data_IF_234585514709
#
_entry.id   IF_234585514709
#
_cell.length_a   1.000
_cell.length_b   1.000
_cell.length_c   1.000
_cell.angle_alpha   90.00
_cell.angle_beta   90.00
_cell.angle_gamma   90.00
#
_symmetry.space_group_name_H-M   'P 1'
#
loop_
_entity.id
_entity.type
_entity.pdbx_description
1 polymer ?
#
# COMPACT_ATOMS: atom_id res chain seq x y z
N UNK A 1 65.98 -50.63 -46.20
CA UNK A 1 65.03 -50.82 -46.89
C UNK A 1 63.62 -49.93 -46.69
N UNK A 2 63.96 -48.76 -47.47
CA UNK A 2 62.65 -48.44 -48.37
C UNK A 2 61.30 -48.72 -48.31
N UNK A 3 60.46 -47.75 -48.06
CA UNK A 3 59.80 -47.20 -48.79
C UNK A 3 58.86 -46.31 -48.20
N UNK A 4 58.90 -44.78 -48.14
CA UNK A 4 58.25 -44.08 -48.73
C UNK A 4 56.67 -44.11 -49.46
N UNK A 5 55.90 -42.89 -49.00
CA UNK A 5 54.94 -42.35 -49.93
C UNK A 5 53.72 -41.95 -49.19
N UNK A 6 52.95 -41.21 -49.42
CA UNK A 6 52.53 -40.18 -50.09
C UNK A 6 51.65 -39.17 -49.66
N UNK A 7 51.37 -37.94 -50.02
CA UNK A 7 50.54 -37.02 -49.80
C UNK A 7 49.03 -37.01 -50.21
N UNK A 8 48.00 -36.55 -49.02
CA UNK A 8 47.23 -36.75 -49.83
C UNK A 8 46.28 -34.78 -48.67
N UNK A 9 46.56 -33.95 -49.77
CA UNK A 9 45.70 -32.28 -49.13
C UNK A 9 44.42 -32.83 -49.52
N UNK A 10 43.36 -32.68 -48.68
CA UNK A 10 42.34 -32.21 -48.79
C UNK A 10 41.98 -30.97 -48.02
N UNK A 11 41.54 -29.96 -48.65
CA UNK A 11 40.77 -28.69 -48.25
C UNK A 11 39.58 -29.41 -48.22
N UNK A 12 39.32 -28.91 -46.89
CA UNK A 12 37.60 -29.42 -46.27
C UNK A 12 37.13 -27.89 -46.26
N UNK A 13 36.66 -27.03 -46.90
CA UNK A 13 35.49 -25.79 -46.55
C UNK A 13 35.50 -25.54 -45.09
N UNK A 14 35.44 -24.70 -44.83
CA UNK A 14 35.30 -23.78 -43.04
C UNK A 14 33.89 -23.22 -43.77
N UNK A 15 32.68 -23.95 -43.02
CA UNK A 15 31.28 -23.60 -42.68
C UNK A 15 31.21 -22.83 -41.45
N UNK A 16 31.38 -20.97 -41.66
CA UNK A 16 30.96 -20.29 -40.27
C UNK A 16 29.35 -20.44 -40.14
N UNK A 17 29.21 -21.02 -39.19
CA UNK A 17 27.90 -21.25 -38.89
C UNK A 17 27.30 -19.82 -37.87
N UNK A 18 27.00 -18.61 -38.70
CA UNK A 18 26.51 -17.91 -37.80
C UNK A 18 25.20 -17.95 -36.77
N UNK A 19 25.29 -18.66 -35.98
CA UNK A 19 24.27 -18.70 -35.07
C UNK A 19 23.79 -16.85 -33.90
N UNK A 20 23.00 -16.60 -34.83
CA UNK A 20 22.41 -15.40 -34.29
C UNK A 20 21.21 -16.26 -33.30
N UNK A 21 22.01 -15.84 -32.01
CA UNK A 21 21.37 -15.53 -30.85
C UNK A 21 20.16 -14.38 -30.60
N UNK A 22 18.84 -14.52 -31.63
CA UNK A 22 18.20 -13.78 -30.96
C UNK A 22 17.65 -14.07 -29.29
N UNK A 23 18.40 -13.27 -27.85
CA UNK A 23 18.09 -13.00 -27.22
C UNK A 23 17.09 -12.54 -26.68
N UNK A 24 16.18 -12.79 -26.82
CA UNK A 24 14.94 -11.85 -26.20
C UNK A 24 14.85 -11.68 -25.01
N UNK A 25 15.73 -10.79 -24.63
CA UNK A 25 15.80 -10.09 -23.98
C UNK A 25 14.62 -9.74 -22.50
N UNK A 26 14.06 -10.93 -21.71
CA UNK A 26 12.95 -11.06 -21.17
C UNK A 26 13.39 -10.18 -19.71
N UNK A 27 13.71 -8.52 -19.92
CA UNK A 27 14.14 -7.73 -18.54
C UNK A 27 12.39 -7.85 -17.62
N UNK A 28 12.82 -9.03 -16.78
CA UNK A 28 11.79 -9.04 -15.57
C UNK A 28 12.55 -7.93 -14.71
N UNK A 29 11.67 -6.90 -14.73
CA UNK A 29 11.70 -5.63 -13.52
C UNK A 29 11.26 -6.25 -12.17
N UNK A 30 12.05 -6.48 -11.38
CA UNK A 30 11.64 -7.18 -10.41
C UNK A 30 11.78 -5.70 -9.38
N UNK A 31 12.29 -5.03 -9.58
CA UNK A 31 12.48 -3.26 -8.75
C UNK A 31 11.28 -2.86 -8.84
N UNK A 32 9.99 -2.96 -9.70
CA UNK A 32 9.15 -2.19 -9.78
C UNK A 32 8.20 -2.77 -8.61
N UNK A 33 8.16 -1.93 -7.36
CA UNK A 33 6.91 -2.72 -6.39
C UNK A 33 5.62 -2.63 -7.23
N UNK A 34 4.87 -3.92 -6.95
CA UNK A 34 3.61 -4.14 -7.92
C UNK A 34 2.53 -3.26 -7.84
N UNK A 35 2.35 -2.47 -8.55
CA UNK A 35 1.22 -1.40 -9.58
C UNK A 35 0.49 -0.93 -8.13
N UNK A 36 0.98 -0.38 -7.08
CA UNK A 36 -0.25 0.02 -6.50
C UNK A 36 -1.03 1.51 -7.84
N UNK A 37 -2.22 0.84 -8.02
CA UNK A 37 -2.86 1.72 -8.57
C UNK A 37 -2.32 2.93 -9.16
N UNK A 38 -1.72 3.54 -10.48
CA UNK A 38 -1.11 5.39 -10.16
C UNK A 38 -2.41 5.95 -9.66
N UNK A 39 -1.92 6.85 -8.31
CA UNK A 39 -3.27 7.36 -7.55
C UNK A 39 -3.87 7.93 -8.00
N UNK A 40 -3.92 8.28 -9.42
CA UNK A 40 -4.33 9.51 -10.58
C UNK A 40 -5.42 8.77 -11.61
N UNK A 41 -5.25 7.51 -11.19
CA UNK A 41 -6.18 6.50 -12.26
C UNK A 41 -7.99 7.10 -11.57
N UNK A 42 -9.23 7.09 -12.61
CA UNK A 42 -10.56 7.18 -11.70
C UNK A 42 -10.47 6.29 -10.59
N UNK A 43 -11.13 6.21 -9.73
CA UNK A 43 -11.46 4.58 -9.17
C UNK A 43 -12.59 3.92 -9.79
N UNK A 44 -12.38 2.49 -9.26
CA UNK A 44 -13.25 1.75 -10.29
C UNK A 44 -14.19 1.12 -9.41
N UNK A 45 -15.19 0.50 -10.20
CA UNK A 45 -16.43 -0.40 -9.38
C UNK A 45 -15.56 -1.11 -8.38
N UNK A 46 -14.65 -1.90 -8.73
CA UNK A 46 -13.84 -3.18 -7.96
C UNK A 46 -13.65 -2.59 -6.65
N UNK A 47 -12.72 -1.67 -6.87
CA UNK A 47 -11.87 -0.55 -5.84
C UNK A 47 -13.37 -0.06 -4.71
N UNK A 48 -14.51 0.77 -5.24
CA UNK A 48 -15.32 0.94 -4.52
C UNK A 48 -15.81 -0.43 -3.55
N UNK A 49 -16.01 -1.66 -4.67
CA UNK A 49 -16.41 -2.85 -3.43
C UNK A 49 -15.62 -3.54 -2.48
N UNK A 50 -13.77 -3.12 -2.96
CA UNK A 50 -13.26 -4.16 -2.05
C UNK A 50 -13.30 -3.28 -0.64
N UNK A 51 -13.05 -4.45 0.24
CA UNK A 51 -13.23 -4.50 1.30
C UNK A 51 -14.71 -3.90 2.45
N UNK A 52 -15.55 -3.76 1.22
CA UNK A 52 -17.30 -3.62 2.02
C UNK A 52 -17.81 -5.08 2.49
N UNK A 53 -18.83 -4.66 3.09
CA UNK A 53 -19.28 -3.48 3.61
C UNK A 53 -18.06 -3.26 5.32
N UNK A 54 -17.58 -2.38 5.27
CA UNK A 54 -17.12 -1.81 6.27
C UNK A 54 -16.82 -0.70 7.04
N UNK A 55 -18.27 0.20 6.84
CA UNK A 55 -18.77 1.22 7.64
C UNK A 55 -19.04 1.84 8.82
N UNK A 56 -18.63 0.46 9.81
CA UNK A 56 -19.41 0.41 11.04
C UNK A 56 -18.18 -0.56 11.86
N UNK A 57 -18.33 0.02 13.20
CA UNK A 57 -17.04 -1.34 13.97
C UNK A 57 -17.26 -2.42 14.10
N UNK A 58 -18.99 -2.77 14.02
CA UNK A 58 -19.02 -4.33 13.49
C UNK A 58 -19.16 -4.86 12.62
N UNK A 59 -18.58 -4.36 11.59
CA UNK A 59 -18.24 -4.30 9.98
C UNK A 59 -16.57 -4.48 9.90
N UNK A 60 -15.66 -3.90 10.42
CA UNK A 60 -14.71 -3.04 10.18
C UNK A 60 -14.08 -4.04 9.70
N UNK A 61 -13.28 -3.92 8.66
CA UNK A 61 -12.04 -4.72 7.97
C UNK A 61 -10.92 -5.48 8.53
N UNK A 62 -10.54 -6.68 9.44
CA UNK A 62 -9.51 -6.57 10.14
C UNK A 62 -8.29 -6.66 9.57
N UNK A 63 -7.31 -5.75 10.02
CA UNK A 63 -5.64 -5.74 9.09
C UNK A 63 -4.92 -7.21 9.62
N UNK A 64 -4.52 -7.88 8.59
CA UNK A 64 -3.58 -8.67 8.45
C UNK A 64 -2.64 -8.56 8.50
N UNK A 65 -1.74 -7.33 8.67
CA UNK A 65 -0.43 -7.11 8.64
C UNK A 65 0.19 -6.93 7.26
N UNK A 66 -0.92 -6.11 6.42
CA UNK A 66 0.10 -5.86 5.11
C UNK A 66 -1.28 -4.66 4.69
N UNK A 67 -0.18 -3.90 4.02
CA UNK A 67 -1.21 -2.54 3.35
C UNK A 67 -1.91 -2.81 2.13
N UNK A 68 -2.83 -2.15 2.83
CA UNK A 68 -4.76 -1.77 2.47
C UNK A 68 -4.75 -0.87 1.14
N UNK A 69 -4.98 -1.33 -0.13
CA UNK A 69 -5.37 -0.94 -1.13
C UNK A 69 -7.17 -0.68 -1.18
N UNK A 70 -7.83 0.71 -1.21
CA UNK A 70 -9.10 0.87 -0.68
C UNK A 70 -9.56 2.09 -1.25
N UNK A 71 -10.65 2.70 -1.68
CA UNK A 71 -11.06 3.83 -1.93
C UNK A 71 -12.29 3.63 -1.05
N UNK A 72 -12.38 5.73 -1.06
CA UNK A 72 -13.49 5.81 -0.33
C UNK A 72 -14.63 6.32 -1.60
N UNK A 73 -15.92 5.73 -1.91
CA UNK A 73 -17.03 5.65 -2.94
C UNK A 73 -18.28 6.52 -2.37
N UNK A 74 -18.94 7.16 -1.99
CA UNK A 74 -20.31 7.84 -1.78
C UNK A 74 -20.86 7.39 -2.70
N UNK A 75 -22.34 7.28 -1.86
CA UNK A 75 -23.46 6.05 -2.55
C UNK A 75 -24.61 7.07 -1.81
N UNK A 76 -25.93 7.00 -3.11
CA UNK A 76 -26.61 7.90 -2.57
C UNK A 76 -26.95 9.50 -1.77
N UNK A 77 -25.47 9.85 -1.95
CA UNK A 77 -25.90 11.30 -1.16
C UNK A 77 -25.08 11.32 0.50
N UNK A 78 -24.90 10.12 0.70
CA UNK A 78 -23.91 10.10 2.02
C UNK A 78 -23.01 9.61 2.14
N UNK A 79 -22.11 10.13 3.21
CA UNK A 79 -20.70 9.82 2.94
C UNK A 79 -20.42 8.54 3.05
N UNK A 80 -18.98 8.01 2.53
CA UNK A 80 -18.51 6.72 2.65
C UNK A 80 -17.26 6.61 3.75
N UNK A 81 -17.49 5.73 4.61
CA UNK A 81 -16.05 5.36 6.15
C UNK A 81 -15.91 3.84 5.78
N UNK A 82 -14.55 4.24 5.41
CA UNK A 82 -13.63 2.89 6.02
C UNK A 82 -12.81 2.48 7.41
N UNK A 83 -13.45 1.61 7.73
CA UNK A 83 -12.89 1.20 9.46
C UNK A 83 -12.16 -0.37 9.07
N UNK A 84 -11.08 -0.03 9.58
CA UNK A 84 -10.36 -1.34 9.91
C UNK A 84 -9.74 -1.35 11.10
N UNK A 85 -9.81 -2.89 11.36
CA UNK A 85 -9.91 -3.37 12.91
C UNK A 85 -8.55 -3.50 13.28
N UNK A 86 -7.95 -3.41 14.73
CA UNK A 86 -6.20 -3.73 13.97
C UNK A 86 -6.09 -4.02 15.91
N UNK A 87 -5.56 -5.19 16.21
CA UNK A 87 -5.42 -6.05 17.54
C UNK A 87 -4.01 -5.22 18.00
N UNK A 88 -4.56 -4.58 19.23
CA UNK A 88 -2.83 -3.97 19.92
C UNK A 88 -3.04 -4.93 21.22
N UNK A 89 -1.90 -4.61 22.12
CA UNK A 89 -1.25 -5.05 23.52
C UNK A 89 -0.88 -3.95 23.98
N UNK A 90 -0.97 -4.43 25.32
CA UNK A 90 -0.49 -2.80 26.21
C UNK A 90 0.88 -2.66 25.90
N UNK A 91 0.60 -1.06 25.82
CA UNK A 91 1.99 -0.08 25.38
C UNK A 91 2.11 -0.68 24.11
N UNK A 92 1.82 -1.29 23.17
CA UNK A 92 2.09 -1.17 21.65
C UNK A 92 2.03 -0.04 20.95
N UNK A 93 2.71 0.28 20.50
CA UNK A 93 3.02 1.89 19.43
C UNK A 93 1.73 1.35 18.30
N UNK A 94 1.27 2.45 17.71
CA UNK A 94 0.55 2.60 16.33
C UNK A 94 1.44 3.70 15.44
N UNK A 95 1.34 3.23 14.41
CA UNK A 95 1.32 4.28 13.30
C UNK A 95 0.33 4.12 11.95
N UNK A 96 -0.75 4.84 11.78
CA UNK A 96 -1.26 4.21 10.42
C UNK A 96 -0.81 5.68 9.54
N UNK A 97 -1.01 5.40 8.40
CA UNK A 97 -0.53 6.29 7.34
C UNK A 97 -1.38 6.22 5.96
N UNK A 98 -1.85 6.73 5.42
CA UNK A 98 -2.67 6.82 4.26
C UNK A 98 -1.90 7.40 2.96
N UNK A 99 -1.89 7.19 1.82
CA UNK A 99 -1.12 7.93 1.07
C UNK A 99 -2.40 8.52 -0.32
N UNK A 100 -2.64 9.25 -0.93
CA UNK A 100 -4.02 9.36 -1.63
C UNK A 100 -3.52 10.90 -2.44
N UNK A 101 -4.46 11.15 -3.46
CA UNK A 101 -4.15 12.13 -4.44
C UNK A 101 -5.47 12.98 -3.98
N UNK A 102 -5.21 14.42 -3.37
CA UNK A 102 -5.74 15.46 -3.04
C UNK A 102 -6.29 16.24 -4.48
N UNK A 103 -6.44 15.86 -5.17
CA UNK A 103 -6.50 16.52 -7.03
C UNK A 103 -7.44 18.15 -6.76
N UNK A 104 -6.77 19.14 -6.17
CA UNK A 104 -7.55 20.43 -6.43
C UNK A 104 -8.37 20.27 -4.73
N UNK A 105 -8.44 19.95 -3.93
CA UNK A 105 -9.26 19.30 -2.50
C UNK A 105 -10.41 18.37 -3.12
N UNK A 106 -10.62 18.05 -4.33
CA UNK A 106 -11.84 17.23 -4.86
C UNK A 106 -11.73 15.51 -3.99
N UNK A 107 -10.31 15.12 -3.55
CA UNK A 107 -10.26 13.48 -3.55
C UNK A 107 -9.54 13.62 -1.60
N UNK A 108 -9.74 14.89 -1.24
CA UNK A 108 -9.37 14.93 0.29
C UNK A 108 -9.73 14.11 1.34
N UNK A 109 -8.84 13.62 2.36
CA UNK A 109 -9.42 12.21 2.77
C UNK A 109 -8.85 12.50 4.48
N UNK A 110 -9.23 12.42 5.69
CA UNK A 110 -9.01 12.39 6.76
C UNK A 110 -8.90 11.01 7.28
N UNK A 111 -8.17 11.23 8.20
CA UNK A 111 -7.82 10.17 8.99
C UNK A 111 -7.90 9.69 10.70
N UNK A 112 -8.57 8.87 10.95
CA UNK A 112 -8.51 9.22 12.69
C UNK A 112 -8.02 7.35 13.18
N UNK A 113 -7.49 7.33 14.41
CA UNK A 113 -7.43 6.13 14.99
C UNK A 113 -8.76 6.34 16.41
N UNK A 114 -9.09 5.42 16.36
CA UNK A 114 -10.42 5.58 17.64
C UNK A 114 -10.50 4.14 18.65
N UNK A 115 -11.46 3.85 19.74
CA UNK A 115 -11.18 2.99 19.94
C UNK A 115 -12.26 2.09 19.37
N UNK A 116 -11.79 0.64 19.80
CA UNK A 116 -12.49 -0.13 18.95
C UNK A 116 -14.45 -0.82 18.86
N UNK A 117 -15.08 0.33 20.11
CA UNK A 117 -16.44 0.81 19.90
C UNK A 117 -16.57 1.84 18.91
N UNK A 118 -15.76 2.71 18.47
CA UNK A 118 -15.54 4.18 17.22
C UNK A 118 -16.03 5.10 18.30
N UNK A 119 -16.37 5.18 19.90
CA UNK A 119 -16.70 6.10 20.45
C UNK A 119 -15.56 7.14 20.76
N UNK A 120 -14.21 6.79 20.58
CA UNK A 120 -13.83 7.52 21.30
C UNK A 120 -12.21 7.68 19.94
N UNK A 121 -12.41 9.32 19.45
CA UNK A 121 -10.87 9.79 18.66
C UNK A 121 -9.58 9.90 19.72
N UNK A 122 -8.86 9.15 19.20
CA UNK A 122 -7.06 8.83 20.28
C UNK A 122 -6.68 9.90 19.30
N UNK A 123 -6.86 9.65 18.34
CA UNK A 123 -5.94 11.12 17.30
C UNK A 123 -6.43 11.12 15.69
N UNK A 124 -6.04 12.42 15.40
CA UNK A 124 -6.72 12.59 14.40
C UNK A 124 -5.22 13.60 13.36
N UNK A 125 -5.69 12.82 11.56
CA UNK A 125 -5.12 13.67 10.80
C UNK A 125 -6.10 14.26 10.03
N UNK A 126 -6.05 15.67 9.82
CA UNK A 126 -6.67 16.15 8.74
C UNK A 126 -6.23 17.68 8.08
N UNK A 127 -5.34 17.12 7.47
CA UNK A 127 -4.78 18.39 6.18
C UNK A 127 -4.82 18.73 4.86
N UNK A 128 -4.89 19.27 4.27
CA UNK A 128 -4.88 18.86 2.46
C UNK A 128 -3.92 18.22 2.04
N UNK A 129 -3.19 17.67 2.73
CA UNK A 129 -1.60 17.29 1.78
C UNK A 129 -2.53 15.98 1.39
N UNK A 130 -1.80 15.19 0.06
CA UNK A 130 -1.36 14.02 0.05
C UNK A 130 -1.77 12.48 0.91
N UNK A 131 -1.34 13.05 2.23
CA UNK A 131 -0.69 11.93 3.33
C UNK A 131 -1.27 12.58 4.21
N UNK A 132 -2.29 11.33 5.30
CA UNK A 132 -2.24 11.60 6.02
C UNK A 132 -1.36 10.79 7.45
N UNK A 133 -1.45 11.46 8.56
CA UNK A 133 -1.07 9.95 9.92
C UNK A 133 -1.43 10.35 11.05
N UNK A 134 -1.57 9.12 11.56
CA UNK A 134 -2.04 9.12 12.84
C UNK A 134 -0.83 8.34 14.42
N UNK A 135 -0.69 8.29 14.99
CA UNK A 135 0.39 8.13 15.89
C UNK A 135 -0.06 7.89 16.78
N UNK A 136 0.06 6.53 17.99
CA UNK A 136 -0.34 6.41 19.68
C UNK A 136 0.95 5.90 19.70
N UNK A 137 1.62 5.90 21.29
CA UNK A 137 1.46 7.18 21.44
C UNK A 137 2.53 8.16 20.92
N UNK A 138 2.76 9.84 20.58
CA UNK A 138 3.93 10.50 20.21
C UNK A 138 2.32 12.00 19.80
N UNK A 139 1.01 11.54 19.10
CA UNK A 139 0.11 12.53 18.98
C UNK A 139 -0.23 12.94 20.05
N UNK A 140 -1.13 13.92 19.96
CA UNK A 140 -1.41 14.80 21.01
C UNK A 140 -3.36 14.21 21.12
N UNK A 141 -3.72 13.84 22.08
CA UNK A 141 -3.85 13.44 23.43
C UNK A 141 -3.91 12.10 23.33
N UNK A 142 -3.29 11.02 22.70
CA UNK A 142 -3.71 9.28 23.10
C UNK A 142 -2.70 9.12 24.32
N UNK A 143 -3.88 8.74 24.84
CA UNK A 143 -3.57 7.68 25.96
C UNK A 143 -2.93 6.68 25.94
N UNK A 144 -2.23 5.77 26.74
CA UNK A 144 -1.75 4.73 26.62
C UNK A 144 -2.46 3.79 26.10
N UNK A 145 -2.03 2.89 25.17
CA UNK A 145 -2.98 1.71 24.65
C UNK A 145 -2.87 0.62 25.72
N UNK A 146 -3.76 0.22 25.39
CA UNK A 146 -4.36 -1.15 26.22
C UNK A 146 -4.46 -2.24 25.29
N UNK A 147 -4.11 -3.60 26.37
CA UNK A 147 -4.94 -4.65 25.26
C UNK A 147 -6.42 -4.52 24.82
N UNK A 148 -6.97 -4.62 23.21
CA UNK A 148 -7.36 -4.49 22.87
C UNK A 148 -8.12 -4.55 21.37
N UNK A 149 -9.25 -4.58 20.62
CA UNK A 149 -9.20 -3.69 19.21
C UNK A 149 -9.06 -2.57 19.37
N UNK A 150 -8.24 -2.15 18.10
CA UNK A 150 -8.76 -0.29 17.81
C UNK A 150 -9.15 -0.21 16.35
N UNK A 151 -9.70 1.05 15.86
CA UNK A 151 -10.56 1.11 14.91
C UNK A 151 -9.45 2.23 14.33
N UNK A 152 -8.89 2.28 13.14
CA UNK A 152 -8.62 3.07 11.80
C UNK A 152 -9.87 3.49 11.08
N UNK A 153 -9.99 4.66 10.59
CA UNK A 153 -10.99 5.28 10.09
C UNK A 153 -10.51 6.39 9.57
N UNK A 154 -10.92 5.85 7.83
CA UNK A 154 -10.50 6.68 6.87
C UNK A 154 -11.77 6.99 6.43
N UNK A 155 -11.95 8.89 6.05
CA UNK A 155 -13.22 9.10 5.09
C UNK A 155 -12.79 10.08 4.30
N UNK A 156 -13.65 10.77 3.52
CA UNK A 156 -13.96 11.77 2.70
C UNK A 156 -13.94 13.52 3.84
N UNK A 157 -12.99 14.05 2.97
CA UNK A 157 -13.47 15.38 3.82
C UNK A 157 -15.06 16.09 3.94
N UNK A 158 -15.42 15.93 2.92
CA UNK A 158 -16.69 16.26 2.18
C UNK A 158 -17.29 14.63 2.06
N UNK A 159 -18.84 14.65 2.26
CA UNK A 159 -19.87 13.45 1.98
C UNK A 159 -19.45 13.26 0.49
N UNK A 160 -19.08 14.30 -0.27
CA UNK A 160 -19.04 13.86 -2.09
C UNK A 160 -17.78 13.16 -2.44
N UNK A 161 -16.56 13.09 -1.71
CA UNK A 161 -15.15 13.03 -1.94
C UNK A 161 -15.16 11.20 -2.24
N UNK A 162 -14.86 11.10 -3.45
CA UNK A 162 -14.25 9.64 -4.37
C UNK A 162 -12.68 9.75 -4.48
N UNK A 163 -11.91 8.90 -3.77
CA UNK A 163 -10.75 9.12 -3.67
C UNK A 163 -10.09 7.59 -3.60
N UNK A 164 -9.02 6.88 -4.41
CA UNK A 164 -8.48 5.84 -3.61
C UNK A 164 -7.53 6.33 -3.15
N UNK A 165 -6.97 5.15 -2.18
CA UNK A 165 -5.38 4.75 -1.54
C UNK A 165 -4.72 4.29 -1.08
N UNK A 166 -3.90 4.20 0.00
CA UNK A 166 -3.50 3.04 0.24
C UNK A 166 -3.08 3.51 1.61
N UNK A 167 -3.72 2.19 2.44
CA UNK A 167 -3.18 2.19 3.86
C UNK A 167 -2.11 1.45 4.69
N UNK A 168 -1.17 2.46 5.15
CA UNK A 168 0.41 1.47 5.49
C UNK A 168 -0.10 1.70 7.30
N UNK A 169 0.09 0.47 7.82
CA UNK A 169 0.03 0.27 9.66
C UNK A 169 1.05 -0.07 10.17
N UNK A 170 2.06 0.26 11.06
CA UNK A 170 2.69 -0.22 11.84
C UNK A 170 3.00 -0.49 13.23
N UNK A 171 2.75 -1.27 13.78
CA UNK A 171 2.87 -2.02 15.23
C UNK A 171 3.82 -2.01 15.73
N UNK A 172 5.11 -2.11 15.01
CA UNK A 172 5.88 -2.26 16.16
C UNK A 172 6.99 -1.15 16.77
N UNK A 173 7.88 -1.74 17.77
CA UNK A 173 9.03 -0.33 18.20
C UNK A 173 9.65 0.22 17.22
N UNK A 174 9.31 0.08 15.78
CA UNK A 174 10.43 0.73 14.95
C UNK A 174 9.73 2.14 14.80
N UNK A 175 8.36 2.38 15.21
CA UNK A 175 7.70 3.24 15.21
C UNK A 175 8.32 4.76 15.91
N UNK A 176 8.78 4.44 16.89
CA UNK A 176 9.06 5.70 17.58
C UNK A 176 10.78 5.88 17.51
N UNK A 177 11.30 5.29 16.69
CA UNK A 177 12.17 5.63 16.02
C UNK A 177 12.71 6.54 14.69
N UNK A 178 11.46 7.37 14.07
CA UNK A 178 11.23 8.32 13.37
C UNK A 178 10.48 9.72 14.04
N UNK A 179 10.45 9.90 14.76
CA UNK A 179 10.66 11.12 15.85
C UNK A 179 11.57 11.75 15.85
N UNK A 180 12.79 11.47 16.40
CA UNK A 180 13.91 12.11 17.01
C UNK A 180 14.73 12.41 15.72
N UNK A 181 14.36 12.63 14.38
CA UNK A 181 14.89 12.98 12.99
C UNK A 181 14.40 14.23 12.53
N UNK A 182 13.57 14.90 13.30
CA UNK A 182 13.28 16.41 12.92
C UNK A 182 12.91 17.36 13.27
#
# INVERSE_FOLDING_TARGET
>A
MRARAERGFAVGLVGALALAASGCSLVLDFDKPTDAAPADAPVTPEQCAANEPNDTPATATAWAGQDISAAICPTGGTGDVDLFAVGLVDGQPIRATITFMNRTGAGDLDLRLLTGDGGMVLDDSKTSADTEMVLCPGGSPCPPITNGTYLIEVKGFTTSVTSAYVLHIETTADVDAGIDAM
#
